data_IF_502923678308
#
_entry.id   IF_502923678308
#
_cell.length_a   1.000
_cell.length_b   1.000
_cell.length_c   1.000
_cell.angle_alpha   90.00
_cell.angle_beta   90.00
_cell.angle_gamma   90.00
#
_symmetry.space_group_name_H-M   'P 1'
#
loop_
_entity.id
_entity.type
_entity.pdbx_description
1 polymer ?
#
# COMPACT_ATOMS: atom_id res chain seq x y z
N UNK A 1 3.22 -2.14 -0.68
CA UNK A 1 2.27 -2.63 -0.59
C UNK A 1 2.37 -4.64 -0.28
N UNK A 2 0.88 -4.59 0.09
CA UNK A 2 0.78 -5.84 0.49
C UNK A 2 0.57 -6.89 -0.50
N UNK A 3 0.45 -8.19 -0.31
CA UNK A 3 0.54 -9.35 -1.95
C UNK A 3 -0.83 -9.00 -2.34
N UNK A 4 -1.90 -9.14 -1.67
CA UNK A 4 -2.93 -9.26 -2.68
C UNK A 4 -3.48 -7.97 -3.04
N UNK A 5 -2.57 -6.78 -3.31
CA UNK A 5 -2.66 -5.53 -4.07
C UNK A 5 -1.55 -5.92 -5.17
N UNK A 6 -0.77 -6.76 -5.55
CA UNK A 6 0.25 -7.56 -6.61
C UNK A 6 -0.10 -8.48 -7.34
N UNK A 7 -0.95 -9.49 -6.22
CA UNK A 7 -1.63 -10.90 -6.98
C UNK A 7 -2.72 -11.50 -6.36
N UNK A 8 -3.35 -12.42 -7.03
CA UNK A 8 -4.24 -13.60 -5.97
C UNK A 8 -3.39 -14.04 -5.08
N UNK A 9 -3.96 -14.48 -4.36
CA UNK A 9 -3.13 -15.79 -3.43
C UNK A 9 -2.83 -15.34 -2.41
N UNK A 10 -2.48 -16.88 -1.65
CA UNK A 10 -1.81 -16.81 -0.61
C UNK A 10 -0.31 -17.42 -0.15
N UNK A 11 -0.69 -18.49 -1.08
CA UNK A 11 -0.13 -19.95 -1.12
C UNK A 11 1.49 -19.73 -2.32
N UNK A 12 2.17 -20.56 -2.30
CA UNK A 12 3.22 -20.21 -3.52
C UNK A 12 3.11 -19.28 -5.14
N UNK A 13 3.90 -18.62 -5.41
CA UNK A 13 4.05 -17.97 -6.15
C UNK A 13 3.44 -18.72 -7.89
N UNK A 14 2.27 -18.18 -8.18
CA UNK A 14 2.25 -18.13 -9.50
C UNK A 14 4.02 -17.45 -10.12
N UNK A 15 4.99 -18.04 -11.19
CA UNK A 15 5.35 -17.37 -11.74
C UNK A 15 5.13 -16.19 -12.92
N UNK A 16 4.22 -17.00 -13.47
CA UNK A 16 3.63 -16.14 -14.66
C UNK A 16 3.16 -15.06 -14.58
N UNK A 17 2.51 -14.91 -13.00
CA UNK A 17 1.87 -13.58 -13.12
C UNK A 17 3.02 -12.49 -12.74
N UNK A 18 2.48 -11.06 -12.77
CA UNK A 18 3.25 -10.31 -13.29
C UNK A 18 2.54 -8.83 -12.60
N UNK A 19 1.47 -8.65 -12.42
CA UNK A 19 0.73 -7.70 -11.55
C UNK A 19 -0.92 -7.57 -12.29
N UNK A 20 -1.42 -6.92 -11.80
CA UNK A 20 -3.08 -6.62 -12.00
C UNK A 20 -2.89 -5.44 -13.59
N UNK A 21 -1.13 -4.69 -13.65
CA UNK A 21 -1.34 -3.54 -14.38
C UNK A 21 -1.02 -4.08 -15.71
N UNK A 22 -0.26 -5.30 -16.42
CA UNK A 22 -0.17 -5.14 -16.96
C UNK A 22 1.49 -5.10 -17.68
N UNK A 23 1.71 -4.80 -18.80
CA UNK A 23 4.06 -4.96 -18.62
C UNK A 23 4.30 -3.39 -18.12
N UNK A 24 3.39 -2.61 -18.31
CA UNK A 24 3.88 -1.09 -17.91
C UNK A 24 2.52 -0.84 -16.65
N UNK A 25 3.36 -1.22 -15.71
CA UNK A 25 2.68 -0.57 -14.23
C UNK A 25 3.07 0.84 -14.36
N UNK A 26 1.73 1.66 -13.71
CA UNK A 26 2.12 3.08 -13.77
C UNK A 26 2.81 3.76 -12.64
N UNK A 27 3.30 3.12 -11.66
CA UNK A 27 4.49 3.57 -10.80
C UNK A 27 5.50 4.22 -11.05
N UNK A 28 6.19 3.76 -12.01
CA UNK A 28 7.94 4.36 -12.29
C UNK A 28 8.40 4.16 -11.41
N UNK A 29 8.38 3.49 -11.01
CA UNK A 29 9.44 3.56 -9.25
C UNK A 29 9.64 2.23 -8.84
N UNK A 30 10.53 1.71 -7.81
CA UNK A 30 10.45 0.92 -7.09
C UNK A 30 9.60 0.66 -6.37
N UNK A 31 8.81 -0.46 -5.89
CA UNK A 31 7.89 -1.15 -5.30
C UNK A 31 8.19 -2.21 -4.66
N UNK A 32 7.87 -1.83 -3.11
CA UNK A 32 8.33 -3.33 -2.28
C UNK A 32 6.85 -3.91 -1.92
N UNK A 33 6.29 -5.42 -2.13
CA UNK A 33 5.00 -5.88 -1.88
C UNK A 33 5.92 -7.46 -0.90
N UNK A 34 5.14 -6.95 -0.04
CA UNK A 34 4.95 -7.69 1.35
C UNK A 34 4.32 -8.76 1.28
N UNK A 35 5.30 -9.90 1.66
CA UNK A 35 4.93 -11.56 1.02
C UNK A 35 5.10 -12.25 1.80
N UNK A 36 4.78 -13.65 2.23
CA UNK A 36 5.62 -15.01 2.90
C UNK A 36 6.76 -15.64 2.08
N UNK A 37 6.32 -15.62 0.87
CA UNK A 37 6.95 -16.34 -0.09
C UNK A 37 7.87 -15.32 -0.57
N UNK A 38 9.46 -16.09 -1.09
CA UNK A 38 10.06 -15.54 -1.70
C UNK A 38 9.67 -15.38 -3.56
N UNK A 39 10.58 -14.52 -4.01
CA UNK A 39 10.44 -14.02 -5.42
C UNK A 39 11.71 -13.83 -5.89
N UNK A 40 12.11 -13.65 -6.56
CA UNK A 40 12.85 -12.70 -7.88
C UNK A 40 12.42 -11.06 -7.83
N UNK A 41 13.23 -10.37 -8.03
CA UNK A 41 12.56 -9.41 -8.17
C UNK A 41 12.15 -9.16 -10.09
N UNK A 42 11.12 -8.43 -10.02
CA UNK A 42 10.24 -8.41 -11.45
C UNK A 42 10.36 -6.79 -11.46
N UNK A 43 11.55 -6.74 -12.96
CA UNK A 43 11.65 -5.29 -13.54
C UNK A 43 10.03 -5.35 -14.67
N UNK A 44 9.74 -4.12 -14.87
CA UNK A 44 8.71 -3.69 -16.01
C UNK A 44 8.83 -3.15 -16.85
N UNK A 45 8.12 -2.98 -17.48
CA UNK A 45 8.27 -1.82 -18.68
C UNK A 45 7.79 -0.40 -17.39
N UNK A 46 8.59 0.76 -18.13
CA UNK A 46 8.20 2.03 -17.66
C UNK A 46 8.93 2.05 -16.04
N UNK A 47 10.10 1.29 -15.97
CA UNK A 47 10.91 1.11 -14.66
C UNK A 47 10.25 1.09 -13.68
N UNK A 48 8.95 0.74 -14.00
CA UNK A 48 8.48 -0.34 -12.16
C UNK A 48 9.37 -1.52 -11.90
N UNK A 49 9.81 -1.42 -10.62
CA UNK A 49 10.80 -2.84 -9.97
C UNK A 49 10.10 -3.55 -8.96
N UNK A 50 9.04 -4.33 -8.98
CA UNK A 50 9.01 -5.42 -7.87
C UNK A 50 9.44 -6.06 -6.95
N UNK A 51 9.97 -5.78 -5.86
CA UNK A 51 10.72 -6.54 -5.25
C UNK A 51 9.88 -7.37 -3.78
N UNK A 52 10.09 -8.46 -3.84
CA UNK A 52 9.07 -9.09 -3.12
C UNK A 52 9.97 -8.99 -1.61
N UNK A 53 9.13 -8.85 -0.29
CA UNK A 53 9.99 -8.69 0.88
C UNK A 53 8.90 -9.49 1.76
N UNK A 54 10.10 -10.29 2.34
CA UNK A 54 9.49 -11.54 3.38
C UNK A 54 9.99 -11.19 4.92
N UNK A 55 10.45 -10.38 5.52
CA UNK A 55 11.11 -10.25 6.53
C UNK A 55 10.27 -8.91 7.50
N UNK A 56 9.11 -8.62 6.92
CA UNK A 56 8.47 -7.50 7.76
C UNK A 56 8.34 -6.30 6.80
N UNK A 57 7.50 -5.42 7.77
CA UNK A 57 7.10 -4.18 7.87
C UNK A 57 8.05 -2.42 7.87
N UNK A 58 8.72 -3.13 8.68
CA UNK A 58 10.33 -2.52 8.73
C UNK A 58 11.19 -2.30 8.04
N UNK A 59 11.54 -3.58 7.67
CA UNK A 59 12.32 -3.91 6.26
C UNK A 59 11.93 -3.35 4.99
N UNK A 60 11.04 -3.93 4.75
CA UNK A 60 9.98 -3.10 3.13
C UNK A 60 9.95 -1.63 3.58
N UNK A 61 9.90 -0.61 4.91
CA UNK A 61 9.81 0.59 4.81
C UNK A 61 11.15 1.16 4.67
N UNK A 62 12.56 0.62 5.37
CA UNK A 62 13.87 1.08 5.48
C UNK A 62 14.12 0.53 3.73
N UNK A 63 14.03 -0.15 3.64
CA UNK A 63 14.10 -0.52 2.09
C UNK A 63 13.61 0.89 1.03
N UNK A 64 11.97 0.86 0.97
CA UNK A 64 11.86 2.12 0.49
C UNK A 64 12.06 3.02 0.84
N UNK A 65 12.31 3.72 1.82
CA UNK A 65 13.23 4.95 2.80
C UNK A 65 14.50 5.31 1.76
N UNK A 66 14.70 4.14 1.80
CA UNK A 66 16.68 4.48 0.79
C UNK A 66 16.31 4.66 -0.38
N UNK A 67 15.35 3.69 -1.12
CA UNK A 67 15.39 4.14 -2.60
C UNK A 67 14.25 5.02 -2.67
N UNK A 68 13.68 5.45 -1.82
CA UNK A 68 12.80 7.67 -2.09
C UNK A 68 13.95 8.49 -2.23
N UNK A 69 15.01 8.60 -1.53
CA UNK A 69 15.51 9.60 -0.41
C UNK A 69 15.36 10.50 0.12
N UNK A 70 14.60 11.97 -0.70
CA UNK A 70 14.04 12.92 -0.28
C UNK A 70 12.93 13.13 -0.63
N UNK A 71 12.30 11.87 -1.10
CA UNK A 71 10.31 11.78 -1.56
C UNK A 71 10.09 11.13 -0.75
N UNK A 72 8.90 11.43 -0.23
CA UNK A 72 7.51 10.21 0.22
C UNK A 72 7.84 8.93 -0.25
N UNK A 73 7.77 8.17 0.52
CA UNK A 73 7.05 6.75 0.59
C UNK A 73 5.78 6.50 0.76
N UNK A 74 4.92 6.11 -0.38
CA UNK A 74 3.11 6.06 -0.25
C UNK A 74 3.12 4.34 -0.07
N UNK A 75 1.90 4.16 0.83
CA UNK A 75 2.03 2.71 1.22
C UNK A 75 0.43 2.57 0.53
N UNK A 76 0.77 1.79 -0.93
CA UNK A 76 -0.67 1.43 -1.81
C UNK A 76 -1.64 0.83 -0.92
N UNK A 77 -1.97 0.22 0.16
CA UNK A 77 -2.81 -0.83 1.08
C UNK A 77 -2.39 -2.87 0.64
N UNK A 78 -3.28 -3.32 0.69
CA UNK A 78 -4.40 -3.43 1.55
C UNK A 78 -4.78 -3.02 2.91
N UNK A 79 -5.78 -3.08 3.30
CA UNK A 79 -5.96 -2.49 4.62
C UNK A 79 -5.51 -3.12 6.05
N UNK A 80 -5.44 -4.64 5.56
CA UNK A 80 -4.18 -5.41 6.65
C UNK A 80 -3.08 -4.32 6.52
N UNK A 81 -1.99 -4.46 5.54
CA UNK A 81 -0.77 -3.53 5.36
C UNK A 81 -0.92 -2.53 6.10
N UNK A 82 -1.90 -1.28 5.75
CA UNK A 82 -1.83 0.08 6.31
C UNK A 82 -2.31 -0.38 7.33
N UNK A 83 -2.78 -0.87 8.21
CA UNK A 83 -3.18 -1.25 9.90
C UNK A 83 -1.84 -1.66 10.61
N UNK A 84 -1.54 -2.26 9.75
CA UNK A 84 0.06 -2.90 10.36
C UNK A 84 1.08 -1.26 10.77
N UNK A 85 1.32 -0.53 9.67
CA UNK A 85 1.57 0.79 10.06
C UNK A 85 1.22 1.74 10.63
N UNK A 86 0.14 1.89 10.90
CA UNK A 86 -0.67 2.61 11.76
C UNK A 86 -0.29 2.23 12.68
N UNK A 87 -0.75 1.16 13.25
CA UNK A 87 -0.01 0.19 14.64
C UNK A 87 0.92 0.48 15.13
N UNK A 88 2.49 0.58 14.24
CA UNK A 88 3.66 0.50 14.35
C UNK A 88 3.72 2.07 14.29
N UNK A 89 3.11 2.92 14.58
CA UNK A 89 3.09 4.42 14.25
C UNK A 89 3.79 4.82 12.97
N UNK A 90 3.82 4.32 12.07
CA UNK A 90 5.46 4.66 10.52
C UNK A 90 4.18 5.15 9.61
N UNK A 91 3.08 5.82 10.26
CA UNK A 91 2.06 6.92 8.53
C UNK A 91 2.31 8.13 9.45
N UNK A 92 2.41 9.16 8.20
CA UNK A 92 2.37 10.67 8.85
C UNK A 92 1.12 10.83 8.38
N UNK A 93 0.60 10.32 6.83
CA UNK A 93 -0.50 11.09 6.22
C UNK A 93 -1.60 10.06 5.42
N UNK A 94 -2.92 10.22 5.85
CA UNK A 94 -3.56 9.08 5.25
C UNK A 94 -4.33 9.42 4.33
N UNK A 95 -4.74 9.15 3.05
CA UNK A 95 -5.73 9.34 1.79
C UNK A 95 -6.50 8.79 1.58
N UNK A 96 -8.07 8.82 1.82
CA UNK A 96 -9.11 8.20 1.67
C UNK A 96 -9.76 8.82 0.43
N UNK A 97 -10.18 7.25 -0.32
CA UNK A 97 -11.53 7.37 -1.74
C UNK A 97 -12.15 6.97 -1.30
N UNK A 98 -13.48 7.70 -0.91
CA UNK A 98 -14.99 7.37 -0.49
C UNK A 98 -15.91 7.31 -1.31
N UNK A 99 -15.89 5.71 -2.34
CA UNK A 99 -16.78 5.57 -3.53
C UNK A 99 -18.21 5.92 -2.64
N UNK A 100 -19.39 6.03 -3.51
CA UNK A 100 -20.75 6.19 -2.97
C UNK A 100 -21.45 5.67 -3.32
N UNK A 101 -21.03 3.89 -2.67
CA UNK A 101 -21.48 2.50 -2.80
C UNK A 101 -21.73 2.14 -1.39
N UNK A 102 -22.41 0.78 -1.12
CA UNK A 102 -22.20 0.16 0.13
C UNK A 102 -22.16 -0.88 -0.48
N UNK A 103 -20.73 -1.54 0.18
CA UNK A 103 -20.13 -3.11 0.03
C UNK A 103 -20.50 -4.11 0.96
N UNK A 104 -21.17 -4.00 2.00
CA UNK A 104 -22.03 -4.51 3.03
C UNK A 104 -21.02 -5.40 3.72
N UNK A 105 -19.71 -6.38 2.78
CA UNK A 105 -18.50 -6.89 3.91
C UNK A 105 -17.62 -6.53 3.23
N UNK A 106 -16.21 -6.95 3.36
CA UNK A 106 -14.78 -6.94 3.32
C UNK A 106 -13.95 -6.13 4.38
N UNK A 107 -12.37 -5.96 3.93
CA UNK A 107 -11.67 -5.61 4.18
C UNK A 107 -11.54 -4.26 5.28
N UNK A 108 -11.59 -3.87 6.45
CA UNK A 108 -11.75 -3.22 7.32
C UNK A 108 -10.54 -1.97 7.36
N UNK A 109 -10.59 -0.86 6.82
CA UNK A 109 -9.77 0.05 7.37
C UNK A 109 -9.37 0.40 8.92
N UNK A 110 -8.66 0.34 9.56
CA UNK A 110 -8.47 0.43 11.46
C UNK A 110 -8.66 -0.38 11.86
N UNK A 111 -9.09 -1.56 11.28
CA UNK A 111 -9.12 -2.89 12.17
C UNK A 111 -7.80 -3.07 13.25
N UNK A 112 -7.99 -3.35 14.51
CA UNK A 112 -6.95 -4.15 15.88
C UNK A 112 -5.54 -2.54 15.70
N UNK A 113 -6.07 -1.15 14.91
CA UNK A 113 -5.17 -0.06 15.43
C UNK A 113 -5.80 0.24 16.65
N UNK A 114 -4.48 0.89 17.10
CA UNK A 114 -4.53 1.61 18.33
C UNK A 114 -5.51 2.88 18.40
N UNK A 115 -6.13 3.79 19.45
CA UNK A 115 -6.92 4.82 18.73
C UNK A 115 -5.98 6.03 18.62
N UNK A 116 -6.32 6.83 17.42
CA UNK A 116 -5.48 7.57 17.12
C UNK A 116 -6.03 9.05 16.46
N UNK A 117 -5.71 10.30 17.12
CA UNK A 117 -6.06 11.68 16.65
C UNK A 117 -5.64 11.68 14.89
N UNK A 118 -6.65 12.35 14.10
CA UNK A 118 -6.53 12.29 12.80
C UNK A 118 -7.00 13.97 12.38
N UNK A 119 -6.13 14.71 12.22
CA UNK A 119 -6.29 16.50 11.88
C UNK A 119 -6.36 15.84 10.36
N UNK A 120 -7.90 16.79 9.83
CA UNK A 120 -7.99 16.95 8.63
C UNK A 120 -6.96 17.87 7.95
N UNK A 121 -6.76 17.61 6.92
CA UNK A 121 -5.83 18.34 5.68
C UNK A 121 -6.82 19.13 4.62
N UNK A 122 -7.46 18.25 3.93
CA UNK A 122 -8.12 18.36 3.11
C UNK A 122 -9.94 17.67 2.71
N UNK A 123 -10.79 18.05 2.10
CA UNK A 123 -11.88 17.37 1.49
C UNK A 123 -11.71 18.07 0.55
N UNK A 124 -12.40 17.14 -0.59
CA UNK A 124 -12.55 17.21 -1.72
C UNK A 124 -14.23 16.30 -2.12
N UNK A 125 -14.94 16.85 -2.75
CA UNK A 125 -16.30 16.30 -3.37
C UNK A 125 -16.09 15.85 -4.70
N UNK A 126 -16.33 14.99 -5.27
CA UNK A 126 -16.20 15.09 -6.54
C UNK A 126 -17.74 13.89 -7.34
N UNK A 127 -18.21 13.72 -8.49
CA UNK A 127 -19.27 12.50 -8.59
C UNK A 127 -19.15 11.36 -8.43
N UNK A 128 -17.97 10.70 -8.24
CA UNK A 128 -17.80 9.50 -8.23
C UNK A 128 -17.01 8.81 -6.95
N UNK A 129 -16.82 10.00 -5.72
CA UNK A 129 -15.48 10.13 -4.47
C UNK A 129 -15.85 10.94 -4.02
N UNK A 130 -15.75 10.66 -2.84
CA UNK A 130 -15.26 11.68 -1.53
C UNK A 130 -13.27 11.66 -1.37
N UNK A 131 -12.75 12.55 -1.59
CA UNK A 131 -11.44 12.16 -1.14
C UNK A 131 -11.39 13.52 0.09
N UNK A 132 -10.50 12.63 1.35
CA UNK A 132 -10.07 13.21 2.42
C UNK A 132 -8.77 12.96 2.50
N UNK A 133 -7.78 14.18 3.27
CA UNK A 133 -6.78 13.72 3.57
C UNK A 133 -6.80 14.14 4.60
N UNK A 134 -5.99 13.46 5.61
CA UNK A 134 -5.04 13.33 6.87
C UNK A 134 -4.34 13.17 7.58
N UNK A 135 -3.79 13.86 8.23
CA UNK A 135 -2.71 14.09 9.28
C UNK A 135 -2.77 13.38 10.45
N UNK A 136 -1.90 11.88 10.72
CA UNK A 136 -2.12 11.16 12.03
C UNK A 136 -1.06 11.96 13.14
N UNK A 137 -1.63 12.16 14.37
CA UNK A 137 -0.88 12.70 15.31
C UNK A 137 -0.28 11.73 16.18
N UNK A 138 0.69 11.96 16.55
CA UNK A 138 1.94 11.18 16.77
C UNK A 138 1.51 11.68 18.34
#
# INVERSE_FOLDING_TARGET
MGRNMFGPGRSEWDLSWKGWWGDDPPYHAPVFVLTHHLREPLMMEGGTMFTFVTDGIESALDRARTAAGDRDVAIAGGAATINQYLAAGRIDEIRTHIAPVTVGAGERLFDGVPPRNLQIIAVRGASLATHISYRVVH
#
